data_IF_670341768263
#
_entry.id   IF_670341768263
#
_cell.length_a   1.000
_cell.length_b   1.000
_cell.length_c   1.000
_cell.angle_alpha   90.00
_cell.angle_beta   90.00
_cell.angle_gamma   90.00
#
_symmetry.space_group_name_H-M   'P 1'
#
loop_
_entity.id
_entity.type
_entity.pdbx_description
1 polymer ?
#
# COMPACT_ATOMS: atom_id res chain seq x y z
N UNK A 1 4.19 -23.41 27.44
CA UNK A 1 3.09 -22.97 26.22
C UNK A 1 2.09 -23.92 26.32
N UNK A 2 1.07 -23.56 26.16
CA UNK A 2 -0.29 -24.72 25.92
C UNK A 2 -0.61 -24.83 24.91
N UNK A 3 -0.83 -26.33 24.44
CA UNK A 3 -0.77 -27.06 23.58
C UNK A 3 -2.77 -26.49 22.86
N UNK A 4 -2.71 -26.19 21.66
CA UNK A 4 -3.72 -25.64 20.96
C UNK A 4 -5.07 -27.03 20.88
N UNK A 5 -5.92 -27.05 21.41
CA UNK A 5 -6.76 -28.19 21.77
C UNK A 5 -7.85 -27.97 21.19
N UNK A 6 -8.77 -26.51 20.45
CA UNK A 6 -10.02 -26.01 19.88
C UNK A 6 -10.28 -27.16 18.86
N UNK A 7 -11.24 -27.72 18.86
CA UNK A 7 -11.65 -28.49 17.87
C UNK A 7 -12.58 -27.69 16.49
N UNK A 8 -11.87 -27.88 15.44
CA UNK A 8 -12.95 -27.54 14.02
C UNK A 8 -14.83 -27.84 14.85
N UNK A 9 -15.32 -26.44 14.32
CA UNK A 9 -16.67 -26.59 14.69
C UNK A 9 -17.45 -26.37 12.80
N UNK A 10 -18.53 -26.85 12.82
CA UNK A 10 -18.97 -26.95 11.59
C UNK A 10 -20.24 -25.43 11.86
N UNK A 11 -20.83 -25.78 10.75
CA UNK A 11 -21.72 -23.99 10.70
C UNK A 11 -22.86 -23.20 11.31
N UNK A 12 -23.11 -24.66 11.78
CA UNK A 12 -24.01 -24.90 12.70
C UNK A 12 -23.65 -24.48 14.08
N UNK A 13 -22.63 -24.82 14.62
CA UNK A 13 -21.91 -24.16 16.10
C UNK A 13 -21.51 -22.91 16.39
N UNK A 14 -21.00 -22.79 14.69
CA UNK A 14 -20.62 -21.61 14.91
C UNK A 14 -21.10 -20.22 14.97
N UNK A 15 -22.64 -21.05 14.21
CA UNK A 15 -23.72 -20.15 14.74
C UNK A 15 -23.76 -19.63 15.88
N UNK A 16 -23.99 -20.98 16.93
CA UNK A 16 -24.84 -21.09 18.06
C UNK A 16 -24.33 -20.70 19.07
N UNK A 17 -22.81 -20.62 18.64
CA UNK A 17 -21.50 -19.68 18.80
C UNK A 17 -21.42 -18.42 19.60
N UNK A 18 -22.13 -17.78 18.02
CA UNK A 18 -22.20 -16.54 18.03
C UNK A 18 -23.46 -15.78 18.85
N UNK A 19 -24.72 -16.69 18.62
CA UNK A 19 -25.84 -16.24 18.85
C UNK A 19 -25.67 -16.20 20.33
N UNK A 20 -25.21 -17.16 20.74
CA UNK A 20 -25.62 -17.89 22.50
C UNK A 20 -24.51 -16.47 23.29
N UNK A 21 -23.83 -15.80 22.11
CA UNK A 21 -23.30 -14.51 23.33
C UNK A 21 -24.06 -13.37 23.62
N UNK A 22 -25.29 -13.63 22.89
CA UNK A 22 -25.91 -12.32 23.34
C UNK A 22 -26.27 -11.22 22.51
N UNK A 23 -25.75 -12.09 20.80
CA UNK A 23 -26.03 -11.13 19.73
C UNK A 23 -27.68 -11.55 19.13
N UNK A 24 -28.18 -10.41 19.03
CA UNK A 24 -29.56 -10.15 18.49
C UNK A 24 -29.61 -10.67 16.73
N UNK A 25 -29.91 -11.32 16.23
CA UNK A 25 -29.93 -11.72 14.90
C UNK A 25 -31.79 -11.94 14.75
N UNK A 26 -32.13 -10.82 13.69
CA UNK A 26 -33.62 -10.46 13.50
C UNK A 26 -33.78 -11.87 12.13
N UNK A 27 -32.81 -11.99 11.26
CA UNK A 27 -33.00 -13.18 10.28
C UNK A 27 -31.86 -14.03 10.61
N UNK A 28 -31.89 -15.18 10.88
CA UNK A 28 -30.96 -16.12 10.77
C UNK A 28 -30.07 -16.54 9.73
N UNK A 29 -30.93 -16.90 8.90
CA UNK A 29 -30.37 -17.08 7.22
C UNK A 29 -29.18 -15.70 6.81
N UNK A 30 -29.43 -14.91 7.55
CA UNK A 30 -28.16 -13.34 6.98
C UNK A 30 -27.16 -13.88 7.35
N UNK A 31 -27.17 -14.08 9.10
CA UNK A 31 -26.32 -14.44 10.07
C UNK A 31 -25.64 -15.86 9.40
N UNK A 32 -26.06 -17.05 8.95
CA UNK A 32 -25.57 -18.36 8.23
C UNK A 32 -24.71 -17.68 7.41
N UNK A 33 -25.23 -17.07 6.15
CA UNK A 33 -24.72 -16.82 4.88
C UNK A 33 -23.58 -16.18 5.22
N UNK A 34 -23.14 -15.35 6.14
CA UNK A 34 -22.34 -14.22 6.41
C UNK A 34 -20.92 -15.27 6.59
N UNK A 35 -21.75 -16.30 8.35
CA UNK A 35 -20.63 -17.24 8.60
C UNK A 35 -19.83 -18.14 7.18
N UNK A 36 -20.64 -18.55 6.21
CA UNK A 36 -20.14 -19.45 4.93
C UNK A 36 -19.52 -18.68 3.76
N UNK A 37 -19.75 -17.64 3.82
CA UNK A 37 -19.00 -16.47 3.09
C UNK A 37 -17.95 -15.74 3.31
N UNK A 38 -18.18 -15.19 4.17
CA UNK A 38 -17.25 -14.07 5.51
C UNK A 38 -16.13 -14.95 6.10
N UNK A 39 -16.57 -15.90 7.29
CA UNK A 39 -16.33 -17.27 8.01
C UNK A 39 -15.84 -16.49 9.24
N UNK A 40 -16.32 -16.95 10.32
CA UNK A 40 -16.02 -16.58 11.63
C UNK A 40 -15.37 -15.90 11.99
N UNK A 41 -13.57 -16.00 12.04
CA UNK A 41 -12.82 -15.58 12.26
C UNK A 41 -13.03 -13.94 11.53
N UNK A 42 -13.45 -13.60 10.20
CA UNK A 42 -13.57 -11.91 10.12
C UNK A 42 -14.80 -11.58 10.47
N UNK A 43 -15.64 -12.10 10.43
CA UNK A 43 -16.88 -11.69 11.35
C UNK A 43 -16.33 -11.34 12.65
N UNK A 44 -15.65 -12.25 13.41
CA UNK A 44 -15.18 -11.60 14.58
C UNK A 44 -14.66 -11.00 15.07
N UNK A 45 -13.94 -10.26 13.83
CA UNK A 45 -12.56 -8.62 13.73
C UNK A 45 -13.98 -7.80 13.78
N UNK A 46 -14.68 -7.86 13.29
CA UNK A 46 -15.86 -6.42 13.15
C UNK A 46 -16.62 -6.84 14.45
N UNK A 47 -16.81 -7.69 14.75
CA UNK A 47 -17.75 -7.28 16.30
C UNK A 47 -17.33 -7.38 17.60
N UNK A 48 -15.44 -7.20 17.30
CA UNK A 48 -14.73 -7.55 18.40
C UNK A 48 -15.06 -5.84 19.55
N UNK A 49 -15.05 -4.85 18.79
CA UNK A 49 -15.99 -3.47 19.27
C UNK A 49 -17.05 -3.49 20.22
N UNK A 50 -17.95 -4.15 19.88
CA UNK A 50 -19.11 -4.67 20.48
C UNK A 50 -19.21 -5.76 21.56
N UNK A 51 -17.83 -6.08 21.74
CA UNK A 51 -18.04 -7.41 22.75
C UNK A 51 -17.55 -6.42 24.49
N UNK A 52 -18.44 -6.80 25.71
CA UNK A 52 -17.95 -6.38 26.29
C UNK A 52 -16.48 -6.79 27.30
N UNK A 53 -15.35 -5.71 27.25
CA UNK A 53 -14.20 -5.81 28.04
C UNK A 53 -14.28 -6.20 29.59
N UNK A 54 -13.24 -7.14 30.11
CA UNK A 54 -11.85 -7.26 29.31
C UNK A 54 -12.65 -8.98 28.72
N UNK A 55 -13.23 -9.55 29.02
CA UNK A 55 -13.26 -10.92 28.60
C UNK A 55 -13.55 -11.11 26.83
N UNK A 56 -13.75 -10.22 26.42
CA UNK A 56 -14.97 -10.04 25.03
C UNK A 56 -15.73 -11.58 24.52
N UNK A 57 -16.07 -11.85 25.65
CA UNK A 57 -16.90 -13.00 25.60
C UNK A 57 -18.25 -12.95 25.37
N UNK A 58 -19.33 -11.79 25.75
CA UNK A 58 -20.52 -11.50 25.15
C UNK A 58 -20.73 -10.64 24.98
N UNK A 59 -21.67 -9.98 23.94
CA UNK A 59 -22.09 -9.02 23.55
C UNK A 59 -22.64 -7.47 24.13
N UNK A 60 -22.14 -6.52 23.92
CA UNK A 60 -23.38 -5.23 24.68
C UNK A 60 -24.41 -5.71 24.36
N UNK A 61 -25.34 -5.40 25.47
CA UNK A 61 -26.76 -5.54 25.66
C UNK A 61 -27.20 -4.21 24.28
N UNK A 62 -28.28 -5.02 23.87
CA UNK A 62 -28.78 -4.53 21.87
C UNK A 62 -27.85 -4.09 20.94
N UNK A 63 -26.61 -5.27 20.55
CA UNK A 63 -25.83 -5.69 19.85
C UNK A 63 -27.08 -6.78 18.78
N UNK A 64 -26.92 -6.12 17.50
CA UNK A 64 -27.60 -6.86 16.44
C UNK A 64 -26.68 -6.80 15.79
N UNK A 65 -27.14 -8.35 14.87
CA UNK A 65 -26.02 -8.72 13.73
C UNK A 65 -25.97 -7.97 12.87
N UNK A 66 -27.49 -7.32 12.25
CA UNK A 66 -27.45 -6.03 11.25
C UNK A 66 -26.22 -4.78 11.97
N UNK A 67 -25.97 -4.87 12.68
CA UNK A 67 -24.86 -3.58 13.13
C UNK A 67 -23.78 -3.55 12.92
N UNK A 68 -23.28 -5.10 12.86
CA UNK A 68 -21.84 -5.68 12.46
C UNK A 68 -22.00 -5.66 11.34
N UNK A 69 -23.12 -6.57 10.61
CA UNK A 69 -22.79 -6.28 9.04
C UNK A 69 -22.79 -5.17 8.63
N UNK A 70 -23.50 -3.82 8.47
CA UNK A 70 -23.41 -2.98 8.34
C UNK A 70 -21.64 -2.12 8.31
N UNK A 71 -20.91 -2.12 9.61
CA UNK A 71 -19.71 -2.30 9.58
C UNK A 71 -18.70 -2.44 8.45
N UNK A 72 -19.28 -4.05 8.27
CA UNK A 72 -18.95 -4.74 7.33
C UNK A 72 -18.16 -4.35 6.10
N UNK A 73 -20.16 -3.90 5.84
CA UNK A 73 -20.45 -3.01 4.39
C UNK A 73 -19.83 -1.70 4.15
N UNK A 74 -19.64 -0.76 5.23
CA UNK A 74 -18.83 0.30 5.39
C UNK A 74 -17.24 -0.10 4.88
N UNK A 75 -16.99 -1.05 5.75
CA UNK A 75 -15.45 -1.18 5.85
C UNK A 75 -14.66 -1.45 4.13
N UNK A 76 -15.65 -2.54 3.80
CA UNK A 76 -15.37 -2.96 2.31
C UNK A 76 -15.36 -1.98 1.18
N UNK A 77 -16.41 -0.72 1.51
CA UNK A 77 -16.76 0.54 0.52
C UNK A 77 -15.23 1.41 0.53
N UNK A 78 -14.74 1.39 1.78
CA UNK A 78 -14.20 1.89 2.59
C UNK A 78 -12.29 1.30 1.59
N UNK A 79 -12.26 0.05 1.58
CA UNK A 79 -11.36 -0.33 1.36
C UNK A 79 -11.19 -0.68 -0.41
N UNK A 80 -12.48 -0.12 -0.96
CA UNK A 80 -12.51 0.05 -2.48
C UNK A 80 -12.24 1.34 -2.80
N UNK A 81 -12.64 2.04 -1.97
CA UNK A 81 -12.38 3.26 -2.30
C UNK A 81 -10.78 4.19 -2.08
N UNK A 82 -10.18 3.47 -1.12
CA UNK A 82 -8.68 3.69 -0.91
C UNK A 82 -7.69 2.55 -1.89
N UNK A 83 -8.30 2.06 -2.39
CA UNK A 83 -7.36 1.42 -3.80
C UNK A 83 -7.62 1.83 -4.49
N UNK A 84 -8.49 2.63 -5.37
CA UNK A 84 -8.57 3.36 -6.54
C UNK A 84 -7.80 4.80 -6.24
N UNK A 85 -7.81 5.35 -5.33
CA UNK A 85 -7.35 6.65 -4.70
C UNK A 85 -5.38 6.42 -4.84
N UNK A 86 -5.00 4.53 -4.04
CA UNK A 86 -3.62 4.18 -3.88
C UNK A 86 -3.67 3.99 -5.32
N UNK A 87 -4.18 3.40 -6.25
CA UNK A 87 -3.45 2.95 -8.33
C UNK A 87 -3.30 4.51 -8.62
N UNK A 88 -4.29 5.66 -8.74
CA UNK A 88 -3.81 6.72 -8.78
C UNK A 88 -2.62 7.33 -8.85
N UNK A 89 -2.67 7.28 -7.06
CA UNK A 89 -1.20 7.74 -6.56
C UNK A 89 0.16 7.19 -7.02
N UNK A 90 0.19 5.46 -7.47
CA UNK A 90 0.99 5.01 -7.83
C UNK A 90 1.72 5.10 -9.01
N UNK A 91 0.49 5.40 -9.88
CA UNK A 91 0.18 5.38 -11.52
C UNK A 91 0.98 6.74 -11.66
N UNK A 92 1.17 8.04 -10.70
CA UNK A 92 1.01 9.19 -10.93
C UNK A 92 2.65 9.64 -10.39
N UNK A 93 3.24 8.64 -9.37
CA UNK A 93 4.19 8.96 -8.70
C UNK A 93 5.60 7.88 -9.37
N UNK A 94 4.58 6.77 -10.19
CA UNK A 94 5.71 6.33 -11.11
C UNK A 94 6.38 7.25 -12.32
N UNK A 95 5.52 7.80 -12.76
CA UNK A 95 5.65 8.82 -14.02
C UNK A 95 6.88 9.81 -13.71
N UNK A 96 6.63 9.90 -12.28
CA UNK A 96 7.33 11.42 -11.19
C UNK A 96 8.81 11.01 -11.02
N UNK A 97 8.76 9.74 -10.91
CA UNK A 97 10.00 9.32 -10.34
C UNK A 97 11.03 8.86 -11.90
N UNK A 98 10.09 8.43 -12.92
CA UNK A 98 11.08 8.19 -14.03
C UNK A 98 11.55 9.37 -14.62
N UNK A 99 10.51 11.00 -14.72
CA UNK A 99 10.98 11.71 -15.45
C UNK A 99 12.04 12.51 -14.73
N UNK A 100 12.07 12.22 -12.88
CA UNK A 100 12.89 12.86 -12.53
C UNK A 100 14.33 12.59 -12.25
N UNK A 101 14.55 11.10 -12.49
CA UNK A 101 15.82 10.55 -11.95
C UNK A 101 16.19 10.31 -13.29
N UNK A 102 15.44 9.30 -14.18
CA UNK A 102 16.38 9.57 -15.79
C UNK A 102 16.74 11.05 -16.74
N UNK A 103 16.16 11.74 -15.73
CA UNK A 103 17.18 13.38 -16.26
C UNK A 103 17.43 13.99 -15.41
N UNK A 104 17.92 13.17 -14.36
CA UNK A 104 18.51 13.94 -13.44
C UNK A 104 20.17 14.12 -13.77
N UNK A 105 20.64 15.71 -13.56
CA UNK A 105 22.17 15.98 -14.42
C UNK A 105 22.84 15.44 -13.27
N UNK A 106 24.13 14.53 -13.81
CA UNK A 106 25.38 14.72 -13.11
C UNK A 106 25.99 16.34 -13.44
N UNK A 107 26.24 16.50 -11.92
CA UNK A 107 26.92 17.93 -12.16
C UNK A 107 28.50 17.27 -11.32
N UNK A 108 28.92 16.27 -11.47
CA UNK A 108 30.61 15.84 -11.02
C UNK A 108 30.78 14.95 -11.75
N UNK A 109 32.51 15.12 -12.24
CA UNK A 109 32.36 16.48 -12.19
C UNK A 109 32.11 17.71 -13.36
N UNK A 110 32.28 19.40 -12.54
CA UNK A 110 31.33 20.30 -12.89
C UNK A 110 31.54 20.32 -14.90
N UNK A 111 30.63 20.50 -15.33
CA UNK A 111 30.52 20.48 -16.62
C UNK A 111 31.07 21.49 -17.24
N UNK A 112 31.61 21.79 -18.53
CA UNK A 112 32.65 22.71 -18.79
C UNK A 112 31.61 23.52 -19.37
N UNK A 113 31.84 25.17 -19.28
CA UNK A 113 30.78 26.20 -20.12
C UNK A 113 30.50 25.80 -21.71
N UNK A 114 29.10 25.65 -22.17
CA UNK A 114 28.64 25.24 -23.02
C UNK A 114 28.48 23.46 -23.35
N UNK A 115 29.11 23.04 -22.77
CA UNK A 115 28.54 21.47 -23.02
C UNK A 115 27.08 20.77 -22.30
N UNK A 116 26.75 19.92 -23.25
CA UNK A 116 25.36 18.97 -22.67
C UNK A 116 25.87 18.23 -21.45
N UNK A 117 24.98 18.53 -20.31
CA UNK A 117 25.15 18.34 -19.05
C UNK A 117 24.26 16.85 -18.82
N UNK A 118 25.03 15.85 -18.60
CA UNK A 118 25.03 14.32 -18.84
C UNK A 118 23.67 13.90 -17.71
N UNK A 119 23.01 13.17 -18.14
CA UNK A 119 22.02 12.91 -17.15
C UNK A 119 22.22 11.23 -16.58
N UNK A 120 21.82 11.27 -15.88
CA UNK A 120 21.21 9.44 -14.81
C UNK A 120 21.51 8.90 -15.99
N UNK A 121 20.44 8.54 -16.68
CA UNK A 121 20.05 7.96 -18.41
C UNK A 121 19.16 6.75 -17.72
N UNK A 122 18.86 6.45 -18.85
CA UNK A 122 18.03 4.94 -18.51
C UNK A 122 18.31 3.77 -17.56
N UNK A 123 19.31 3.48 -17.05
CA UNK A 123 19.87 2.64 -16.06
C UNK A 123 20.79 2.94 -15.37
N UNK A 124 20.09 4.30 -14.68
CA UNK A 124 21.09 5.02 -13.39
C UNK A 124 20.78 3.92 -12.23
N UNK A 125 19.68 3.06 -11.97
CA UNK A 125 19.14 2.42 -10.98
C UNK A 125 19.76 1.04 -10.74
N UNK A 126 21.21 0.92 -11.97
CA UNK A 126 21.94 -0.40 -11.73
C UNK A 126 23.25 0.02 -10.53
N UNK A 127 23.74 1.79 -10.91
CA UNK A 127 24.66 2.03 -9.90
C UNK A 127 24.54 2.65 -8.72
N UNK A 128 25.31 1.98 -7.98
CA UNK A 128 25.46 2.07 -6.54
C UNK A 128 25.52 3.33 -6.12
N UNK A 129 26.45 3.92 -6.43
CA UNK A 129 26.60 5.14 -6.25
C UNK A 129 25.42 6.40 -6.40
N UNK A 130 24.16 5.82 -6.74
CA UNK A 130 23.07 7.05 -7.00
C UNK A 130 22.54 6.77 -5.64
N UNK A 131 22.99 6.00 -4.76
CA UNK A 131 21.58 5.64 -3.66
C UNK A 131 22.94 5.52 -2.73
N UNK A 132 22.19 5.98 -1.36
CA UNK A 132 22.91 5.95 -0.21
C UNK A 132 23.67 5.19 0.02
N UNK A 133 24.79 5.39 1.11
CA UNK A 133 25.84 4.40 1.55
C UNK A 133 25.13 3.47 2.23
N UNK A 134 24.17 3.77 2.98
CA UNK A 134 23.75 2.32 4.22
C UNK A 134 23.05 1.68 2.88
N UNK A 135 22.21 1.97 2.11
CA UNK A 135 21.15 1.08 1.07
C UNK A 135 21.77 0.06 0.81
N UNK A 136 21.38 -0.94 1.30
CA UNK A 136 21.37 -2.37 0.33
C UNK A 136 20.91 -2.27 -1.11
N UNK A 137 21.79 -2.17 -1.31
CA UNK A 137 21.26 -1.97 -3.09
C UNK A 137 21.49 -3.55 -3.77
N UNK A 138 22.17 -4.18 -3.55
CA UNK A 138 22.16 -5.46 -4.06
C UNK A 138 21.04 -6.10 -3.53
N UNK A 139 20.20 -6.05 -2.22
CA UNK A 139 19.05 -6.48 -1.83
C UNK A 139 17.60 -5.74 -2.97
N UNK A 140 18.12 -5.07 -3.21
CA UNK A 140 17.09 -4.12 -3.97
C UNK A 140 17.40 -4.34 -5.49
N UNK A 141 17.89 -4.72 -6.10
CA UNK A 141 18.04 -5.44 -7.43
C UNK A 141 17.80 -6.59 -7.75
N UNK A 142 18.09 -7.24 -6.54
CA UNK A 142 17.19 -8.66 -6.58
C UNK A 142 16.03 -8.73 -6.74
N UNK A 143 15.00 -7.55 -5.84
CA UNK A 143 13.98 -6.97 -5.71
C UNK A 143 13.20 -6.95 -7.07
N UNK A 144 14.19 -5.97 -7.83
CA UNK A 144 14.18 -5.86 -9.14
C UNK A 144 14.07 -7.18 -10.10
N UNK A 145 14.72 -7.80 -9.98
CA UNK A 145 14.88 -9.12 -10.63
C UNK A 145 13.54 -9.62 -10.50
N UNK A 146 13.57 -9.84 -9.15
CA UNK A 146 11.89 -10.76 -9.23
C UNK A 146 11.23 -10.17 -9.84
N UNK A 147 10.55 -8.51 -9.66
CA UNK A 147 9.70 -8.20 -10.18
C UNK A 147 9.63 -7.81 -11.59
N UNK A 148 10.52 -8.17 -12.34
CA UNK A 148 10.79 -8.54 -13.64
C UNK A 148 10.69 -9.71 -14.37
N UNK A 149 10.77 -10.63 -13.64
CA UNK A 149 10.37 -12.13 -13.81
C UNK A 149 11.45 -13.04 -13.80
N UNK A 150 12.70 -12.23 -13.50
CA UNK A 150 14.28 -13.26 -13.63
C UNK A 150 13.95 -13.83 -12.65
N UNK A 151 14.54 -15.49 -13.47
CA UNK A 151 14.29 -16.66 -12.15
C UNK A 151 16.25 -17.23 -11.95
N UNK A 152 16.14 -18.05 -11.33
CA UNK A 152 17.58 -18.68 -10.98
C UNK A 152 17.30 -19.72 -10.91
N UNK A 153 18.14 -20.90 -12.32
CA UNK A 153 18.20 -22.08 -12.02
C UNK A 153 18.59 -22.62 -10.85
N UNK A 154 17.98 -23.47 -10.08
CA UNK A 154 18.71 -24.27 -8.82
C UNK A 154 19.68 -24.91 -8.75
N UNK A 155 19.79 -25.69 -9.61
CA UNK A 155 21.33 -25.97 -9.68
C UNK A 155 23.14 -25.08 -10.21
N UNK A 156 22.28 -24.77 -11.28
CA UNK A 156 23.66 -23.85 -11.63
C UNK A 156 23.49 -22.37 -11.25
N UNK A 157 22.67 -21.84 -10.78
CA UNK A 157 22.38 -20.62 -10.26
C UNK A 157 22.81 -19.41 -11.47
N UNK A 158 22.65 -20.05 -12.49
CA UNK A 158 22.56 -18.88 -13.57
C UNK A 158 21.11 -18.26 -13.61
N UNK A 159 21.31 -17.06 -14.46
CA UNK A 159 19.62 -16.43 -14.23
C UNK A 159 18.87 -16.48 -15.77
N UNK A 160 18.21 -16.61 -15.58
CA UNK A 160 16.79 -17.29 -16.29
C UNK A 160 16.19 -16.11 -16.85
N UNK A 161 16.10 -15.35 -18.09
CA UNK A 161 15.70 -14.04 -18.25
C UNK A 161 14.48 -14.37 -18.91
N UNK A 162 13.33 -13.64 -18.26
CA UNK A 162 11.34 -13.92 -18.97
C UNK A 162 11.67 -13.78 -20.37
N UNK A 163 11.91 -14.92 -21.61
CA UNK A 163 11.53 -14.37 -22.66
C UNK A 163 9.98 -14.70 -23.04
N UNK A 164 8.86 -15.27 -22.09
CA UNK A 164 7.86 -15.28 -22.08
C UNK A 164 7.61 -14.35 -20.57
N UNK A 165 6.93 -12.95 -21.37
CA UNK A 165 6.73 -12.42 -19.60
C UNK A 165 5.21 -11.97 -20.28
N UNK A 166 4.42 -11.71 -19.27
CA UNK A 166 2.99 -11.31 -19.62
C UNK A 166 3.11 -9.87 -19.75
N UNK A 167 4.30 -9.02 -19.51
CA UNK A 167 4.33 -7.61 -20.02
C UNK A 167 4.87 -7.59 -21.31
N UNK A 168 4.43 -7.33 -22.24
CA UNK A 168 4.96 -7.78 -24.09
C UNK A 168 6.25 -6.88 -24.10
N UNK A 169 6.36 -5.97 -23.47
CA UNK A 169 7.04 -4.70 -22.99
C UNK A 169 8.21 -5.56 -22.88
N UNK A 170 8.30 -6.12 -21.91
CA UNK A 170 9.37 -6.58 -20.78
C UNK A 170 10.06 -7.75 -21.91
N UNK A 171 9.18 -9.08 -22.23
CA UNK A 171 8.98 -9.86 -23.26
C UNK A 171 9.92 -9.36 -24.75
N UNK A 172 9.57 -8.23 -25.36
CA UNK A 172 10.23 -7.80 -26.14
C UNK A 172 12.31 -7.35 -25.96
N UNK A 173 12.13 -6.36 -24.71
CA UNK A 173 13.30 -6.73 -24.43
C UNK A 173 14.50 -7.22 -23.76
N UNK A 174 13.61 -8.58 -23.32
CA UNK A 174 14.66 -9.93 -23.29
C UNK A 174 14.83 -10.73 -24.71
N UNK A 175 14.04 -10.59 -25.25
CA UNK A 175 14.18 -10.96 -26.89
C UNK A 175 15.07 -10.47 -27.31
N UNK A 176 15.39 -9.12 -27.20
CA UNK A 176 15.79 -8.69 -28.42
C UNK A 176 17.58 -7.77 -27.80
N UNK A 177 17.83 -7.59 -26.14
CA UNK A 177 18.66 -6.96 -25.84
C UNK A 177 19.37 -7.88 -24.56
N UNK A 178 20.36 -7.95 -24.78
CA UNK A 178 21.25 -9.24 -23.66
C UNK A 178 21.80 -7.85 -22.56
N UNK A 179 22.26 -6.83 -22.94
CA UNK A 179 22.98 -5.79 -22.37
C UNK A 179 22.51 -4.59 -22.28
N UNK A 180 22.27 -3.59 -20.95
CA UNK A 180 21.93 -4.54 -19.20
C UNK A 180 21.42 -5.70 -19.53
N UNK A 181 21.38 -6.09 -18.77
CA UNK A 181 20.50 -7.75 -18.36
C UNK A 181 19.24 -7.11 -17.18
N UNK A 182 19.27 -5.68 -16.99
CA UNK A 182 18.39 -5.33 -16.75
C UNK A 182 17.42 -4.21 -17.56
N UNK A 183 16.25 -4.30 -17.87
CA UNK A 183 15.35 -2.78 -18.65
C UNK A 183 15.84 -1.34 -17.94
N UNK A 184 15.51 -0.40 -18.98
CA UNK A 184 15.60 0.78 -18.69
C UNK A 184 14.49 0.87 -17.78
N UNK A 185 14.61 1.78 -16.15
CA UNK A 185 13.89 2.06 -15.95
C UNK A 185 12.58 2.82 -16.03
N UNK A 186 11.97 3.31 -16.79
CA UNK A 186 10.66 3.18 -17.11
C UNK A 186 10.05 2.15 -17.57
N UNK A 187 10.49 1.27 -17.83
CA UNK A 187 10.19 -0.22 -18.34
C UNK A 187 10.06 -0.85 -16.65
N UNK A 188 10.82 -0.94 -16.05
CA UNK A 188 10.78 -1.99 -14.74
C UNK A 188 10.00 -0.76 -14.11
N UNK A 189 9.86 0.75 -13.50
CA UNK A 189 9.23 1.04 -12.89
C UNK A 189 7.54 1.04 -13.31
N UNK A 190 7.07 0.18 -14.36
CA UNK A 190 5.94 -0.37 -14.25
C UNK A 190 5.83 -1.25 -14.09
N UNK A 191 6.50 -2.12 -13.38
CA UNK A 191 6.56 -3.52 -12.71
C UNK A 191 6.47 -3.95 -11.01
N UNK A 192 7.21 -2.39 -10.72
CA UNK A 192 7.86 -2.62 -9.39
C UNK A 192 5.72 -2.08 -8.47
N UNK A 193 6.45 -2.57 -7.80
CA UNK A 193 4.93 -2.60 -6.80
C UNK A 193 5.52 -1.31 -6.03
N UNK A 194 4.54 -0.77 -5.17
CA UNK A 194 4.49 0.58 -4.61
C UNK A 194 5.31 0.22 -3.60
N UNK A 195 5.59 -0.57 -2.58
CA UNK A 195 6.51 -0.94 -1.98
C UNK A 195 7.96 -0.75 -2.42
N UNK A 196 8.40 -1.35 -3.41
CA UNK A 196 9.45 -1.19 -4.56
C UNK A 196 9.71 0.13 -4.97
N UNK A 197 8.74 0.91 -5.23
CA UNK A 197 8.92 2.25 -5.22
C UNK A 197 9.20 3.15 -4.04
N UNK A 198 8.83 3.12 -3.00
CA UNK A 198 9.02 3.53 -1.86
C UNK A 198 10.18 3.10 -1.56
N UNK A 199 10.88 2.30 -1.31
CA UNK A 199 12.09 1.60 -0.86
C UNK A 199 13.04 2.41 -2.11
N UNK A 200 13.16 2.25 -3.37
CA UNK A 200 13.56 3.10 -4.14
C UNK A 200 13.59 4.48 -3.77
N UNK A 201 12.75 5.40 -3.51
CA UNK A 201 12.78 6.58 -3.46
C UNK A 201 13.85 6.87 -1.53
N UNK A 202 12.94 5.77 -1.09
CA UNK A 202 14.29 5.72 0.17
C UNK A 202 15.74 5.72 -0.03
N UNK A 203 16.09 5.05 -0.98
CA UNK A 203 17.51 4.65 -0.98
C UNK A 203 18.33 5.78 -1.68
N UNK A 204 17.33 6.43 -2.64
CA UNK A 204 18.24 7.40 -3.40
C UNK A 204 19.20 8.10 -2.63
N UNK A 205 20.28 8.49 -3.00
CA UNK A 205 21.13 9.02 -2.45
C UNK A 205 21.86 10.62 -2.65
N UNK A 206 21.21 11.29 -3.72
CA UNK A 206 20.68 12.60 -4.06
C UNK A 206 19.48 13.16 -3.23
N UNK A 207 19.86 14.50 -1.79
CA UNK A 207 19.08 14.74 -1.38
C UNK A 207 18.51 15.99 -1.87
N UNK A 208 18.92 16.45 -2.87
CA UNK A 208 18.06 17.80 -3.86
C UNK A 208 17.14 16.92 -4.74
N UNK A 209 17.60 15.60 -5.48
CA UNK A 209 16.49 15.12 -6.35
C UNK A 209 15.50 14.54 -5.43
N UNK A 210 15.65 14.25 -3.64
CA UNK A 210 14.61 13.60 -3.35
C UNK A 210 13.65 15.07 -3.12
N UNK A 211 14.00 16.21 -2.81
CA UNK A 211 13.25 17.22 -2.48
C UNK A 211 12.96 17.80 -3.69
N UNK A 212 13.38 17.66 -4.87
CA UNK A 212 12.36 17.76 -6.20
C UNK A 212 11.18 17.27 -6.34
N UNK A 213 11.35 15.95 -5.97
CA UNK A 213 10.25 14.97 -6.25
C UNK A 213 9.33 15.14 -4.85
N UNK A 214 9.57 15.56 -4.27
CA UNK A 214 8.46 15.74 -3.06
C UNK A 214 7.62 17.37 -2.77
N UNK A 215 8.72 18.05 -3.45
CA UNK A 215 8.39 19.76 -3.90
C UNK A 215 6.75 19.70 -4.31
N UNK A 216 6.34 19.24 -4.84
CA UNK A 216 4.98 19.49 -5.69
C UNK A 216 4.19 19.10 -4.56
N UNK A 217 4.28 18.00 -3.68
CA UNK A 217 3.37 17.62 -2.62
C UNK A 217 3.85 18.79 -1.26
N UNK A 218 4.59 19.62 -1.44
CA UNK A 218 4.57 20.61 -0.12
C UNK A 218 5.19 19.87 1.10
N UNK A 219 5.52 19.10 0.95
CA UNK A 219 6.31 18.19 2.18
C UNK A 219 8.19 17.87 1.56
N UNK A 220 8.71 18.01 2.99
CA UNK A 220 10.02 17.32 2.92
C UNK A 220 10.32 16.11 2.49
N UNK A 221 11.52 15.93 2.00
CA UNK A 221 11.56 14.53 1.48
C UNK A 221 11.31 13.36 2.39
N UNK A 222 12.00 13.67 3.40
CA UNK A 222 11.56 13.13 5.12
C UNK A 222 10.37 12.36 5.17
N UNK A 223 9.41 13.54 5.03
CA UNK A 223 7.72 13.30 5.06
C UNK A 223 7.59 12.38 4.19
N UNK A 224 7.95 12.78 2.65
CA UNK A 224 7.11 11.70 1.52
C UNK A 224 8.21 10.33 1.69
N UNK A 225 9.42 9.89 2.67
CA UNK A 225 9.92 8.45 3.01
C UNK A 225 8.64 7.98 3.56
N UNK A 226 7.93 8.46 4.62
CA UNK A 226 6.76 8.18 5.50
C UNK A 226 5.83 8.05 4.76
N UNK A 227 5.51 8.91 3.84
CA UNK A 227 4.12 8.86 3.56
C UNK A 227 4.23 7.55 2.55
N UNK A 228 4.69 7.38 1.78
CA UNK A 228 5.16 6.26 0.28
C UNK A 228 5.18 4.99 1.27
N UNK A 229 5.97 4.74 2.53
CA UNK A 229 6.04 3.48 3.48
C UNK A 229 4.55 3.26 3.93
N UNK A 230 3.63 4.61 4.37
CA UNK A 230 2.73 4.47 5.17
C UNK A 230 1.64 4.05 4.16
N UNK A 231 1.26 4.29 2.35
CA UNK A 231 0.71 3.86 1.27
C UNK A 231 0.91 2.49 0.92
N UNK A 232 2.42 2.00 1.17
CA UNK A 232 2.46 0.93 0.54
C UNK A 232 1.97 -0.15 1.89
N UNK A 233 1.88 -0.47 3.07
CA UNK A 233 1.55 -0.94 3.77
C UNK A 233 -0.14 -0.70 3.44
N UNK A 234 -1.03 -0.07 4.01
CA UNK A 234 -2.06 0.25 3.49
C UNK A 234 -2.56 -0.50 2.63
N UNK A 235 -2.06 -0.21 0.86
CA UNK A 235 -1.79 -1.00 -0.14
C UNK A 235 -2.34 -1.99 0.40
N UNK A 236 -1.31 -2.83 1.11
CA UNK A 236 -0.99 -4.31 1.22
C UNK A 236 -2.39 -4.74 1.94
N UNK A 237 -2.92 -4.01 3.05
CA UNK A 237 -3.97 -4.12 3.82
C UNK A 237 -5.12 -4.39 2.97
N UNK A 238 -5.57 -3.54 1.99
CA UNK A 238 -6.74 -3.36 0.94
C UNK A 238 -6.39 -4.74 0.37
N UNK A 239 -5.54 -5.02 -0.81
CA UNK A 239 -4.92 -5.73 -1.43
C UNK A 239 -5.40 -7.84 -0.67
N UNK A 240 -5.17 -7.59 0.47
CA UNK A 240 -5.36 -8.53 1.35
C UNK A 240 -6.37 -8.67 2.19
N UNK A 241 -7.16 -7.77 2.20
CA UNK A 241 -8.87 -8.02 2.07
C UNK A 241 -8.82 -7.17 3.94
N UNK A 242 -7.97 -6.77 4.62
CA UNK A 242 -8.15 -6.33 6.17
C UNK A 242 -8.72 -5.10 6.35
N UNK A 243 -9.64 -5.39 7.38
CA UNK A 243 -10.01 -3.89 7.76
C UNK A 243 -9.10 -3.03 8.49
N UNK A 244 -9.79 -2.08 7.80
CA UNK A 244 -9.21 -0.67 8.03
C UNK A 244 -10.13 0.34 9.12
N UNK A 245 -11.62 -0.09 9.35
CA UNK A 245 -12.37 0.49 10.05
C UNK A 245 -11.50 -0.09 11.77
N UNK A 246 -11.51 1.27 12.50
CA UNK A 246 -11.10 0.95 13.91
C UNK A 246 -9.91 0.31 13.77
N UNK A 247 -9.37 0.49 13.06
CA UNK A 247 -7.78 -0.16 13.42
C UNK A 247 -6.70 0.75 13.65
N UNK A 248 -5.31 0.86 14.35
CA UNK A 248 -4.67 1.30 15.06
C UNK A 248 -3.45 0.45 14.14
N UNK A 249 -3.08 1.48 12.99
CA UNK A 249 -2.28 1.19 12.01
C UNK A 249 -0.31 1.07 12.75
N UNK A 250 0.48 0.05 12.58
CA UNK A 250 1.39 -0.20 12.92
C UNK A 250 2.66 1.08 12.21
N UNK A 251 2.28 1.42 10.91
CA UNK A 251 3.29 2.25 10.02
C UNK A 251 1.99 2.93 9.84
N UNK A 252 2.53 4.77 10.26
CA UNK A 252 1.87 5.52 10.15
C UNK A 252 2.37 6.68 9.46
N UNK A 253 1.99 7.62 8.99
CA UNK A 253 2.45 8.76 8.10
C UNK A 253 2.95 9.71 9.21
N UNK A 254 3.96 10.64 8.69
CA UNK A 254 4.74 11.47 9.69
C UNK A 254 3.56 13.08 9.31
N UNK A 255 2.84 13.75 9.98
CA UNK A 255 1.78 14.60 9.34
C UNK A 255 2.84 16.03 9.94
N UNK A 256 3.00 17.07 8.60
CA UNK A 256 3.66 18.14 8.70
C UNK A 256 2.74 18.91 9.59
N UNK A 257 3.53 19.97 9.83
CA UNK A 257 3.23 21.16 10.87
C UNK A 257 1.83 22.16 10.15
N UNK A 258 1.54 21.88 8.98
CA UNK A 258 0.33 22.92 8.46
C UNK A 258 -0.46 21.65 8.32
N UNK A 259 -0.61 20.40 8.72
CA UNK A 259 -1.82 19.79 8.53
C UNK A 259 -2.37 18.92 9.41
N UNK A 260 -1.16 19.14 10.88
CA UNK A 260 -1.27 18.80 12.37
C UNK A 260 -2.38 19.28 12.90
N UNK A 261 -3.34 20.62 12.57
CA UNK A 261 -4.10 20.77 13.21
C UNK A 261 -5.59 20.10 12.48
N UNK A 262 -5.62 19.37 11.36
CA UNK A 262 -6.71 18.61 10.89
C UNK A 262 -6.52 17.40 10.98
N UNK A 263 -5.39 16.53 11.99
CA UNK A 263 -5.19 15.40 12.50
C UNK A 263 -4.89 15.13 13.85
N UNK A 264 -6.23 14.35 14.45
CA UNK A 264 -5.88 14.36 15.70
C UNK A 264 -5.06 12.69 16.31
N UNK A 265 -5.21 11.37 14.94
CA UNK A 265 -5.48 10.45 15.22
C UNK A 265 -4.42 9.76 14.28
N UNK A 266 -2.74 10.13 13.85
CA UNK A 266 -1.90 9.96 12.93
C UNK A 266 -1.90 8.64 12.68
N UNK A 267 -2.07 7.63 13.87
CA UNK A 267 -1.98 6.21 13.80
C UNK A 267 -3.21 5.55 13.36
N UNK A 268 -4.54 6.28 13.28
CA UNK A 268 -5.71 5.79 12.72
C UNK A 268 -6.10 5.79 11.14
N UNK A 269 -7.26 6.15 10.83
CA UNK A 269 -7.25 5.85 9.58
C UNK A 269 -7.05 7.96 8.50
N UNK A 270 -7.39 8.48 9.46
CA UNK A 270 -7.72 10.19 9.50
C UNK A 270 -6.06 9.97 9.14
N UNK A 271 -4.85 9.77 9.30
CA UNK A 271 -3.84 10.34 8.89
C UNK A 271 -3.67 9.20 7.13
N UNK A 272 -4.06 8.72 7.32
CA UNK A 272 -3.89 7.96 6.06
C UNK A 272 -4.95 8.71 5.05
N UNK A 273 -6.06 9.10 5.51
CA UNK A 273 -6.77 9.59 4.47
C UNK A 273 -6.49 11.27 4.08
N UNK A 274 -5.82 11.96 4.85
CA UNK A 274 -4.82 12.75 5.27
C UNK A 274 -3.96 12.83 3.66
N UNK A 275 -3.08 11.52 4.00
CA UNK A 275 -2.11 11.62 2.71
C UNK A 275 -2.89 11.00 1.74
N UNK A 276 -3.63 10.39 1.34
CA UNK A 276 -4.47 10.17 0.12
C UNK A 276 -4.63 11.39 -0.76
N UNK A 277 -5.70 12.31 0.17
CA UNK A 277 -6.32 13.72 -0.17
C UNK A 277 -4.96 14.11 -0.80
N UNK A 278 -3.75 14.84 0.08
CA UNK A 278 -2.52 15.38 -0.36
C UNK A 278 -1.96 14.93 -1.68
N UNK A 279 -1.86 13.41 -1.59
CA UNK A 279 -1.39 13.11 -2.30
C UNK A 279 -1.98 13.03 -4.06
N UNK A 280 -3.63 12.76 -3.78
CA UNK A 280 -4.40 12.80 -4.86
C UNK A 280 -4.36 14.39 -5.89
N UNK A 281 -4.54 15.23 -4.87
CA UNK A 281 -4.20 16.67 -5.59
C UNK A 281 -2.60 17.32 -6.20
N UNK A 282 -1.97 16.62 -6.50
CA UNK A 282 -0.79 16.35 -7.01
C UNK A 282 -1.07 15.15 -8.23
N UNK A 283 -1.05 14.08 -7.56
CA UNK A 283 -1.35 13.21 -8.87
C UNK A 283 -2.35 12.56 -9.76
N UNK A 284 -3.42 13.52 -9.22
CA UNK A 284 -4.75 13.16 -9.91
C UNK A 284 -5.56 14.39 -9.55
N UNK A 285 -5.11 16.13 -10.11
CA UNK A 285 -5.75 16.76 -9.32
C UNK A 285 -7.34 16.99 -9.73
N UNK A 286 -8.48 17.08 -10.83
CA UNK A 286 -9.31 16.82 -10.93
C UNK A 286 -10.36 15.51 -10.37
N UNK A 287 -9.36 14.95 -9.20
CA UNK A 287 -10.09 13.71 -8.76
C UNK A 287 -10.98 13.94 -7.44
N UNK A 288 -12.10 13.81 -7.49
CA UNK A 288 -13.05 13.86 -6.38
C UNK A 288 -13.63 12.85 -5.13
N UNK A 289 -12.24 12.23 -5.02
CA UNK A 289 -11.80 11.05 -3.67
C UNK A 289 -12.41 11.72 -2.22
N UNK A 290 -11.99 12.90 -2.10
CA UNK A 290 -12.54 13.34 -0.23
C UNK A 290 -14.13 13.37 -0.44
N UNK A 291 -14.79 14.01 -1.42
CA UNK A 291 -15.93 14.03 -2.13
C UNK A 291 -16.88 12.64 -2.30
N UNK A 292 -16.10 11.77 -2.65
CA UNK A 292 -16.60 10.12 -2.35
C UNK A 292 -16.66 9.77 -0.83
N UNK A 293 -15.11 10.10 -0.26
CA UNK A 293 -15.35 9.53 0.90
C UNK A 293 -16.32 10.26 2.00
N UNK A 294 -16.74 11.54 1.87
CA UNK A 294 -17.25 12.14 2.64
C UNK A 294 -19.29 11.16 2.15
N UNK A 295 -19.29 11.33 1.13
CA UNK A 295 -20.63 10.66 0.94
C UNK A 295 -20.87 9.12 1.31
N UNK A 296 -19.51 8.46 1.55
CA UNK A 296 -19.38 7.35 2.03
C UNK A 296 -19.84 7.35 3.28
N UNK A 297 -18.84 8.21 4.22
CA UNK A 297 -19.62 8.27 5.95
C UNK A 297 -21.23 9.20 6.05
N UNK A 298 -21.77 9.47 5.19
CA UNK A 298 -23.17 10.17 5.12
C UNK A 298 -23.81 9.13 5.11
N UNK A 299 -23.65 7.91 4.23
CA UNK A 299 -24.42 6.61 4.23
C UNK A 299 -24.13 5.72 5.34
N UNK A 300 -23.42 5.80 6.61
CA UNK A 300 -23.17 5.29 7.37
C UNK A 300 -22.96 6.05 8.93
N UNK A 301 -24.08 6.98 9.44
CA UNK A 301 -23.95 7.66 10.01
C UNK A 301 -23.38 7.07 11.69
N UNK A 302 -24.35 6.22 11.49
CA UNK A 302 -23.88 5.46 12.96
C UNK A 302 -22.33 4.23 12.94
N UNK A 303 -21.23 4.87 11.94
CA UNK A 303 -19.87 4.51 12.18
C UNK A 303 -19.31 5.44 12.49
N UNK A 304 -18.56 5.60 13.64
CA UNK A 304 -17.19 6.78 14.09
C UNK A 304 -16.30 6.59 13.74
#
# INVERSE_FOLDING_TARGET
MSVYGKPALDLAALYTKIAGRGLAVAVPADLQAALENLGYYRIGGYAYPFLIPPDRKVFKAGTTWEQIDRVYEFDRELRLLVSDAIERIEVGLRARLITATTTAPILSPTPLPGAAVATWGPHWYLDAKRFHPKFNHGTFLQKVEREVGIKYDPITHQRILPTDHAEKFLEHYYTKYGDPYLPPFWMVAEVLTLGSLSLLYKGLGDSMLKASIASPFGIAAKVMVTWLHSLAHLRNICAHHGRLWNREFSIAPTIPVHLSATVNAPKRFEGHATVLVEMLRVTAPTDNWRHDFLALLARFPEID
#
